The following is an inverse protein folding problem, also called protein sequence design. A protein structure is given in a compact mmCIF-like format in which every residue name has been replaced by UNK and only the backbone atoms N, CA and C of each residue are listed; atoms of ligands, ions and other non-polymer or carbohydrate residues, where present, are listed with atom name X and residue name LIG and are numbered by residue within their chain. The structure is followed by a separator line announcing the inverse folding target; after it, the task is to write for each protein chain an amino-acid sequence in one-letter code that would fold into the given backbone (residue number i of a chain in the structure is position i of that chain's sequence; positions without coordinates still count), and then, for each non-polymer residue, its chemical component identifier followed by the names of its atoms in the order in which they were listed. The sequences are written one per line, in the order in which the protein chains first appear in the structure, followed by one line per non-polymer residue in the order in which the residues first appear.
data_IF_484501388869
#
_entry.id   IF_484501388869
#
_cell.length_a   1.000
_cell.length_b   1.000
_cell.length_c   1.000
_cell.angle_alpha   90.00
_cell.angle_beta   90.00
_cell.angle_gamma   90.00
#
_symmetry.space_group_name_H-M   'P 1'
#
loop_
_entity.id
_entity.type
_entity.pdbx_description
1 polymer ?
#
# COMPACT_ATOMS: atom_id res chain seq x y z
N UNK A 1 -12.06 11.69 20.98
CA UNK A 1 -10.92 12.16 19.67
C UNK A 1 -9.65 12.12 20.44
N UNK A 2 -9.04 11.26 20.31
CA UNK A 2 -7.71 11.24 20.45
C UNK A 2 -6.67 11.89 19.58
N UNK A 3 -5.94 12.82 20.28
CA UNK A 3 -4.70 13.39 19.67
C UNK A 3 -3.88 12.91 19.42
N UNK A 4 -3.44 12.45 17.92
CA UNK A 4 -2.22 11.92 17.49
C UNK A 4 -0.80 12.72 18.11
N UNK A 5 -0.02 12.61 18.68
CA UNK A 5 1.36 13.21 18.87
C UNK A 5 1.78 13.46 18.03
N UNK A 6 1.86 15.07 17.69
CA UNK A 6 2.50 15.57 16.38
C UNK A 6 4.13 15.16 16.60
N UNK A 7 4.46 14.39 16.13
CA UNK A 7 5.91 14.05 16.10
C UNK A 7 5.78 12.15 16.67
N UNK A 8 6.46 11.76 15.68
CA UNK A 8 6.92 10.54 15.63
C UNK A 8 6.65 9.70 14.87
N UNK A 9 6.32 10.21 13.44
CA UNK A 9 5.92 9.64 12.25
C UNK A 9 6.67 9.74 10.89
N UNK A 10 7.19 8.79 10.31
CA UNK A 10 7.64 9.36 9.07
C UNK A 10 6.75 9.53 7.83
N UNK A 11 5.58 9.73 7.80
CA UNK A 11 4.12 10.38 7.08
C UNK A 11 3.18 10.57 8.10
N UNK A 12 2.90 11.42 7.39
CA UNK A 12 1.52 11.65 8.10
C UNK A 12 0.15 11.99 7.48
N UNK A 13 -1.06 11.84 7.06
CA UNK A 13 -2.14 11.44 6.46
C UNK A 13 -3.15 12.66 6.28
N UNK A 14 -3.08 13.58 6.04
CA UNK A 14 -3.88 15.01 6.43
C UNK A 14 -5.37 14.74 5.57
N UNK A 15 -5.24 13.75 4.32
CA UNK A 15 -6.83 14.06 3.80
C UNK A 15 -6.68 12.39 3.21
N UNK A 16 -7.39 11.23 3.30
CA UNK A 16 -7.25 10.17 2.20
C UNK A 16 -8.15 10.37 1.61
N UNK A 17 -7.53 9.18 0.20
CA UNK A 17 -8.26 9.42 -0.72
C UNK A 17 -8.89 8.17 -0.73
N UNK A 18 -9.59 7.73 -1.97
CA UNK A 18 -11.02 7.14 -1.59
C UNK A 18 -10.49 5.78 -1.53
N UNK A 19 -9.69 5.06 -1.99
CA UNK A 19 -8.79 3.85 -1.58
C UNK A 19 -7.65 3.67 -1.76
N UNK A 20 -7.18 4.57 -0.87
CA UNK A 20 -5.32 4.63 -0.64
C UNK A 20 -4.89 3.82 0.20
N UNK A 21 -4.23 2.72 -0.43
CA UNK A 21 -3.79 1.63 0.61
C UNK A 21 -2.22 1.10 -0.02
N UNK A 22 -1.87 0.41 1.14
CA UNK A 22 -0.62 0.09 1.49
C UNK A 22 -0.51 -0.84 0.48
N UNK A 23 0.25 -1.60 -0.50
CA UNK A 23 -0.18 -2.76 -1.66
C UNK A 23 1.53 -2.94 -1.69
N UNK A 24 2.04 -4.28 -1.54
CA UNK A 24 3.20 -5.20 -1.91
C UNK A 24 3.19 -5.74 -3.12
N UNK A 25 3.36 -6.62 -3.63
CA UNK A 25 3.36 -7.82 -5.14
C UNK A 25 2.41 -8.68 -5.08
N UNK A 26 1.67 -8.87 -3.52
CA UNK A 26 0.42 -9.70 -3.95
C UNK A 26 0.75 -11.10 -2.97
N UNK A 27 -0.23 -11.98 -3.25
CA UNK A 27 -0.89 -13.23 -2.75
C UNK A 27 -0.71 -14.53 -3.94
N UNK A 28 0.19 -14.69 -5.06
CA UNK A 28 0.22 -15.49 -5.92
C UNK A 28 0.07 -16.88 -4.78
N UNK A 29 -0.95 -17.88 -5.89
CA UNK A 29 -0.49 -19.72 -4.87
C UNK A 29 -2.02 -19.82 -4.07
N UNK A 30 -2.62 -18.69 -3.80
CA UNK A 30 -3.39 -19.05 -2.62
C UNK A 30 -4.96 -18.60 -3.09
N UNK A 31 -5.25 -18.71 -4.22
CA UNK A 31 -6.37 -18.93 -5.02
C UNK A 31 -7.40 -19.79 -4.92
N UNK A 32 -6.58 -21.00 -4.55
CA UNK A 32 -7.64 -21.85 -4.06
C UNK A 32 -8.10 -22.72 -2.94
N UNK A 33 -7.81 -21.58 -2.09
CA UNK A 33 -8.22 -21.25 -0.64
C UNK A 33 -9.46 -19.92 -0.65
N UNK A 34 -9.45 -19.57 -1.61
CA UNK A 34 -10.34 -18.12 -2.07
C UNK A 34 -9.77 -16.77 -1.57
N UNK A 35 -8.15 -17.34 -1.52
CA UNK A 35 -7.37 -15.48 -1.33
C UNK A 35 -7.24 -15.29 -2.70
N UNK A 36 -7.68 -13.66 -2.52
CA UNK A 36 -7.94 -12.35 -3.87
C UNK A 36 -6.03 -12.56 -4.21
N UNK A 37 -6.08 -12.30 -5.45
CA UNK A 37 -4.43 -12.19 -5.81
C UNK A 37 -3.56 -10.74 -5.07
N UNK A 38 -4.70 -9.77 -4.39
CA UNK A 38 -3.88 -8.72 -3.84
C UNK A 38 -2.98 -7.86 -4.49
N UNK A 39 -2.24 -7.07 -3.61
CA UNK A 39 -1.10 -6.48 -4.52
C UNK A 39 -1.63 -5.15 -5.36
N UNK A 40 -0.50 -4.67 -5.77
CA UNK A 40 -0.32 -3.37 -6.94
C UNK A 40 -1.25 -3.51 -7.98
N UNK A 41 -2.59 -2.43 -8.41
CA UNK A 41 -3.29 -2.69 -9.65
C UNK A 41 -2.70 -2.53 -10.85
N UNK A 42 -1.48 -1.96 -11.07
CA UNK A 42 -0.23 -1.38 -12.34
C UNK A 42 1.07 -1.80 -11.62
N UNK A 43 0.98 -3.09 -11.38
CA UNK A 43 2.58 -3.45 -11.40
C UNK A 43 4.00 -3.40 -12.43
N UNK A 44 3.77 -2.37 -13.26
CA UNK A 44 4.62 -2.47 -14.00
C UNK A 44 5.26 -0.94 -13.79
N UNK A 45 4.17 0.09 -13.34
CA UNK A 45 4.12 1.31 -12.41
C UNK A 45 4.83 1.21 -11.31
N UNK A 46 4.24 0.63 -10.53
CA UNK A 46 4.53 0.02 -8.91
C UNK A 46 5.95 -0.23 -8.91
N UNK A 47 6.55 -0.97 -9.83
CA UNK A 47 8.56 -1.29 -9.93
C UNK A 47 8.77 -0.30 -9.99
N UNK A 48 8.31 0.36 -11.20
CA UNK A 48 9.11 1.71 -11.91
C UNK A 48 9.04 2.67 -10.44
N UNK A 49 7.97 2.83 -9.76
CA UNK A 49 7.81 3.80 -8.47
C UNK A 49 9.04 3.33 -7.56
N UNK A 50 9.05 1.84 -6.61
CA UNK A 50 10.36 1.46 -6.12
C UNK A 50 11.60 1.66 -6.56
N UNK A 51 11.89 1.33 -7.45
CA UNK A 51 13.24 1.25 -8.59
C UNK A 51 14.07 2.76 -8.18
N UNK A 52 12.64 3.78 -8.75
CA UNK A 52 13.22 5.20 -8.19
C UNK A 52 13.81 5.91 -7.06
N UNK A 53 12.99 5.00 -5.60
CA UNK A 53 13.31 5.07 -4.52
C UNK A 53 14.32 4.45 -3.69
N UNK A 54 14.82 3.71 -4.69
CA UNK A 54 15.50 2.43 -4.16
C UNK A 54 15.37 1.28 -3.44
#
# INVERSE_FOLDING_TARGET
MTSVREGEGILHVVRPGALTTVQDAGRPGWAHLGVGRAGVLDAPAARLANRLAG
#
